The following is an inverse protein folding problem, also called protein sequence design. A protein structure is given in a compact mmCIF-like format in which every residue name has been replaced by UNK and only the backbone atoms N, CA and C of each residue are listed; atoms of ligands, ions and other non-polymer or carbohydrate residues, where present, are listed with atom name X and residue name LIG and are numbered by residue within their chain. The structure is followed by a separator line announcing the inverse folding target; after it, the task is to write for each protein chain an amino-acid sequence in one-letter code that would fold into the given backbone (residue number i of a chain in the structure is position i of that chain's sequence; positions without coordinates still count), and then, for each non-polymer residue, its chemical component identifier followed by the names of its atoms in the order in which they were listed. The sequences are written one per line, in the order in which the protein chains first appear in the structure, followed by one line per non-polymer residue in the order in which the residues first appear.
data_IF_638571431030
#
_entry.id   IF_638571431030
#
_cell.length_a   1.000
_cell.length_b   1.000
_cell.length_c   1.000
_cell.angle_alpha   90.00
_cell.angle_beta   90.00
_cell.angle_gamma   90.00
#
_symmetry.space_group_name_H-M   'P 1'
#
loop_
_entity.id
_entity.type
_entity.pdbx_description
1 polymer ?
#
# COMPACT_ATOMS: atom_id res chain seq x y z
N UNK A 1 -0.16 0.03 -32.01
CA UNK A 1 -0.04 -0.74 -30.66
C UNK A 1 0.14 0.14 -29.93
N UNK A 2 -1.12 0.92 -29.18
CA UNK A 2 -0.78 1.80 -28.01
C UNK A 2 -0.92 1.31 -27.09
N UNK A 3 0.00 1.70 -25.99
CA UNK A 3 0.02 0.62 -24.62
C UNK A 3 -1.27 0.91 -23.90
N UNK A 4 -1.09 1.86 -23.84
CA UNK A 4 -3.02 2.43 -23.69
C UNK A 4 -4.02 1.33 -23.41
N UNK A 5 -4.44 1.60 -25.10
CA UNK A 5 -5.40 0.70 -25.70
C UNK A 5 -5.04 -1.28 -25.15
N UNK A 6 -3.95 -1.61 -25.46
CA UNK A 6 -3.33 -2.55 -25.18
C UNK A 6 -3.51 -3.42 -24.04
N UNK A 7 -2.98 -2.47 -22.99
CA UNK A 7 -2.19 -2.96 -21.52
C UNK A 7 -3.60 -2.78 -20.66
N UNK A 8 -3.19 -1.22 -20.73
CA UNK A 8 -3.38 -0.52 -19.41
C UNK A 8 -5.39 -0.26 -19.01
N UNK A 9 -6.27 -0.11 -20.44
CA UNK A 9 -7.29 -0.32 -20.66
C UNK A 9 -8.25 -1.49 -20.23
N UNK A 10 -7.28 -2.56 -21.06
CA UNK A 10 -7.80 -4.05 -20.20
C UNK A 10 -7.01 -4.80 -19.08
N UNK A 11 -6.65 -3.89 -18.32
CA UNK A 11 -6.44 -4.45 -17.12
C UNK A 11 -7.25 -3.28 -16.22
N UNK A 12 -7.16 -2.22 -16.25
CA UNK A 12 -8.36 -1.12 -15.05
C UNK A 12 -9.72 -1.74 -15.48
N UNK A 13 -9.84 -1.38 -16.67
CA UNK A 13 -11.48 -1.41 -16.69
C UNK A 13 -11.81 -2.95 -17.24
N UNK A 14 -11.41 -3.94 -17.54
CA UNK A 14 -11.66 -5.12 -17.56
C UNK A 14 -11.52 -6.24 -16.72
N UNK A 15 -10.28 -5.78 -16.10
CA UNK A 15 -9.68 -6.72 -14.66
C UNK A 15 -10.14 -6.11 -13.98
N UNK A 16 -9.47 -4.90 -13.26
CA UNK A 16 -9.54 -4.19 -12.11
C UNK A 16 -11.04 -4.27 -11.54
N UNK A 17 -11.88 -3.32 -12.26
CA UNK A 17 -13.26 -3.22 -12.50
C UNK A 17 -14.10 -4.07 -12.78
N UNK A 18 -14.14 -4.91 -13.52
CA UNK A 18 -15.02 -5.98 -13.96
C UNK A 18 -14.92 -7.51 -13.04
N UNK A 19 -16.10 -7.92 -12.65
CA UNK A 19 -16.30 -9.12 -11.85
C UNK A 19 -15.43 -10.00 -12.89
N UNK A 20 -15.35 -11.60 -12.04
CA UNK A 20 -14.52 -12.53 -13.02
C UNK A 20 -15.31 -12.78 -13.99
N UNK A 21 -16.39 -13.23 -13.41
CA UNK A 21 -17.56 -14.12 -14.05
C UNK A 21 -17.90 -13.02 -15.71
N UNK A 22 -18.10 -11.93 -15.79
CA UNK A 22 -18.24 -10.70 -16.72
C UNK A 22 -17.56 -10.42 -17.64
N UNK A 23 -16.09 -10.91 -16.52
CA UNK A 23 -14.31 -10.72 -18.06
C UNK A 23 -14.16 -10.82 -19.43
N UNK A 24 -14.66 -12.07 -19.88
CA UNK A 24 -14.80 -12.93 -20.83
C UNK A 24 -15.90 -11.96 -21.96
N UNK A 25 -16.90 -11.29 -21.44
CA UNK A 25 -17.90 -11.04 -22.09
C UNK A 25 -17.28 -9.60 -22.40
N UNK A 26 -16.73 -8.80 -21.28
CA UNK A 26 -16.51 -7.62 -21.61
C UNK A 26 -15.04 -7.73 -22.61
N UNK A 27 -14.33 -8.40 -22.51
CA UNK A 27 -13.07 -8.52 -24.00
C UNK A 27 -13.47 -8.80 -24.79
N UNK A 28 -14.66 -9.56 -25.02
CA UNK A 28 -15.26 -9.82 -26.56
C UNK A 28 -15.91 -8.41 -27.35
N UNK A 29 -16.53 -7.74 -26.25
CA UNK A 29 -16.96 -5.77 -26.19
C UNK A 29 -16.39 -5.45 -27.03
N UNK A 30 -15.02 -5.21 -26.30
CA UNK A 30 -14.27 -3.98 -26.68
C UNK A 30 -13.20 -5.13 -27.81
N UNK A 31 -12.76 -5.64 -28.20
CA UNK A 31 -12.11 -6.56 -29.09
C UNK A 31 -10.35 -6.73 -28.46
N UNK A 32 -10.24 -6.99 -26.94
CA UNK A 32 -9.47 -7.11 -26.68
C UNK A 32 -8.70 -8.34 -26.57
N UNK A 33 -7.34 -8.34 -26.43
CA UNK A 33 -6.79 -9.41 -26.64
C UNK A 33 -6.96 -10.90 -24.93
N UNK A 34 -7.83 -12.10 -25.61
CA UNK A 34 -8.39 -12.32 -24.18
C UNK A 34 -7.40 -13.63 -23.62
N UNK A 35 -5.77 -13.61 -24.25
CA UNK A 35 -4.99 -14.15 -23.29
C UNK A 35 -4.48 -13.63 -22.35
N UNK A 36 -4.66 -12.35 -22.22
CA UNK A 36 -4.59 -11.48 -20.57
C UNK A 36 -5.25 -12.20 -20.11
N UNK A 37 -6.89 -12.46 -19.88
CA UNK A 37 -7.41 -13.47 -19.28
C UNK A 37 -6.46 -14.33 -18.16
N UNK A 38 -6.02 -15.25 -18.63
CA UNK A 38 -5.14 -16.11 -18.83
C UNK A 38 -4.22 -15.55 -17.57
N UNK A 39 -3.48 -14.30 -18.46
CA UNK A 39 -2.24 -14.35 -17.50
C UNK A 39 -2.56 -13.23 -16.26
N UNK A 40 -4.06 -12.52 -16.34
CA UNK A 40 -4.13 -12.09 -15.02
C UNK A 40 -5.17 -12.60 -14.08
N UNK A 41 -5.26 -13.61 -14.67
CA UNK A 41 -6.68 -14.59 -13.81
C UNK A 41 -6.49 -14.35 -12.11
N UNK A 42 -5.25 -14.21 -11.51
CA UNK A 42 -4.92 -13.79 -10.12
C UNK A 42 -5.15 -12.62 -9.56
N UNK A 43 -4.99 -11.68 -11.07
CA UNK A 43 -5.50 -10.18 -10.16
C UNK A 43 -6.91 -10.23 -9.91
N UNK A 44 -7.01 -9.61 -8.43
CA UNK A 44 -8.42 -9.64 -7.50
C UNK A 44 -9.18 -8.43 -8.63
N UNK A 45 -10.63 -8.66 -8.37
CA UNK A 45 -11.37 -7.26 -8.65
C UNK A 45 -11.41 -6.54 -7.70
N UNK A 46 -11.14 -5.16 -7.69
CA UNK A 46 -11.19 -4.19 -6.99
C UNK A 46 -12.68 -2.99 -7.05
N UNK A 47 -13.60 -3.24 -6.11
CA UNK A 47 -14.77 -3.08 -6.60
C UNK A 47 -14.63 -1.33 -5.87
N UNK A 48 -14.79 -0.53 -6.65
CA UNK A 48 -14.19 0.64 -6.35
C UNK A 48 -14.54 1.86 -7.37
N UNK A 49 -15.18 2.99 -7.55
CA UNK A 49 -15.15 3.72 -8.43
C UNK A 49 -13.91 4.60 -8.96
N UNK A 50 -12.22 3.97 -8.62
CA UNK A 50 -11.40 4.15 -9.26
C UNK A 50 -11.15 4.08 -10.63
N UNK A 51 -11.29 2.47 -11.25
CA UNK A 51 -11.70 2.19 -12.42
C UNK A 51 -12.18 2.10 -13.04
N UNK A 52 -13.74 2.82 -12.51
CA UNK A 52 -14.99 3.35 -13.80
C UNK A 52 -14.52 4.23 -15.23
N UNK A 53 -15.11 3.82 -15.70
CA UNK A 53 -14.58 4.44 -17.04
C UNK A 53 -15.51 6.04 -16.94
N UNK A 54 -15.12 6.87 -16.93
CA UNK A 54 -15.70 8.33 -17.34
C UNK A 54 -15.34 8.89 -18.40
N UNK A 55 -16.28 9.60 -18.96
CA UNK A 55 -16.65 10.10 -20.14
C UNK A 55 -15.33 10.94 -20.35
N UNK A 56 -14.62 11.42 -19.65
CA UNK A 56 -13.34 11.95 -20.31
C UNK A 56 -12.22 10.87 -20.89
N UNK A 57 -12.39 9.29 -20.31
CA UNK A 57 -12.45 8.32 -21.34
C UNK A 57 -12.21 8.01 -22.35
N UNK A 58 -13.35 8.67 -23.05
CA UNK A 58 -13.34 8.13 -24.57
C UNK A 58 -12.43 8.00 -25.57
N UNK A 59 -12.80 7.70 -26.71
CA UNK A 59 -11.50 7.01 -27.39
C UNK A 59 -10.33 7.66 -28.30
N UNK A 60 -10.68 8.71 -28.32
CA UNK A 60 -9.65 10.07 -28.52
C UNK A 60 -8.36 10.08 -27.98
N UNK A 61 -8.51 9.83 -26.32
CA UNK A 61 -7.00 9.87 -25.93
C UNK A 61 -6.02 8.82 -26.24
N UNK A 62 -5.01 9.41 -27.07
CA UNK A 62 -4.03 8.57 -27.88
C UNK A 62 -2.81 8.99 -26.89
N UNK A 63 -1.93 8.36 -26.82
CA UNK A 63 -0.71 8.46 -26.16
C UNK A 63 0.09 7.85 -27.05
N UNK A 64 1.18 8.14 -27.52
CA UNK A 64 2.35 7.55 -28.46
C UNK A 64 3.31 6.74 -27.35
N UNK A 65 3.57 5.51 -28.20
CA UNK A 65 3.92 4.84 -27.17
C UNK A 65 5.39 4.91 -26.66
N UNK A 66 6.61 6.16 -27.14
CA UNK A 66 7.19 6.66 -26.58
C UNK A 66 7.11 7.31 -25.42
N UNK A 67 6.16 7.55 -25.17
CA UNK A 67 5.54 8.48 -23.91
C UNK A 67 5.43 7.68 -22.44
N UNK A 68 5.17 6.40 -22.35
CA UNK A 68 4.83 5.21 -21.54
C UNK A 68 6.62 4.50 -21.80
N UNK A 69 7.15 4.84 -22.78
CA UNK A 69 8.58 4.02 -22.75
C UNK A 69 9.54 4.94 -21.90
N UNK A 70 8.98 6.33 -22.24
CA UNK A 70 9.86 7.06 -21.63
C UNK A 70 9.57 7.61 -20.14
N UNK A 71 8.43 7.54 -20.20
CA UNK A 71 7.57 7.25 -18.51
C UNK A 71 8.42 6.02 -17.45
N UNK A 72 8.20 4.45 -18.08
CA UNK A 72 8.76 3.54 -17.61
C UNK A 72 10.69 3.82 -17.49
N UNK A 73 11.35 4.45 -18.29
CA UNK A 73 12.57 4.50 -18.54
C UNK A 73 12.71 5.67 -17.20
N UNK A 74 12.47 6.64 -16.44
CA UNK A 74 11.93 7.37 -15.57
C UNK A 74 11.63 6.72 -14.37
N UNK A 75 10.82 6.05 -14.22
CA UNK A 75 10.48 5.21 -13.15
C UNK A 75 11.80 4.21 -12.48
N UNK A 76 12.24 4.40 -13.50
CA UNK A 76 13.33 2.73 -13.62
C UNK A 76 14.66 3.41 -12.74
N UNK A 77 14.95 3.99 -12.58
CA UNK A 77 15.81 5.47 -12.32
C UNK A 77 15.88 5.53 -10.47
N UNK A 78 14.38 5.39 -10.35
CA UNK A 78 14.00 5.66 -8.70
C UNK A 78 13.38 4.23 -7.78
N UNK A 79 14.17 4.10 -7.00
CA UNK A 79 13.27 3.09 -6.28
C UNK A 79 12.12 3.62 -5.70
N UNK A 80 11.12 3.44 -5.81
CA UNK A 80 9.93 3.30 -4.67
C UNK A 80 10.00 2.55 -3.06
N UNK A 81 10.19 2.98 -2.24
CA UNK A 81 10.81 2.21 -0.80
C UNK A 81 9.84 2.65 0.01
N UNK A 82 9.97 2.02 1.40
CA UNK A 82 8.93 1.81 2.23
C UNK A 82 9.72 2.48 3.40
N UNK A 83 11.08 2.48 3.43
CA UNK A 83 11.84 3.54 4.22
C UNK A 83 13.03 4.05 3.64
N UNK A 84 13.04 5.44 3.60
CA UNK A 84 13.89 6.57 3.25
C UNK A 84 15.59 5.93 3.79
N UNK A 85 15.39 5.28 5.00
CA UNK A 85 16.47 5.43 5.90
C UNK A 85 17.04 4.22 5.71
N UNK A 86 16.74 3.02 5.28
CA UNK A 86 17.26 2.20 4.54
C UNK A 86 18.18 1.92 3.76
N UNK A 87 19.64 1.34 4.52
CA UNK A 87 21.17 1.70 4.06
C UNK A 87 21.28 0.99 2.43
N UNK A 88 20.19 -0.06 2.16
CA UNK A 88 20.47 -0.79 1.06
C UNK A 88 19.69 0.10 0.29
N UNK A 89 19.03 0.73 0.42
CA UNK A 89 17.63 1.56 -0.71
C UNK A 89 18.00 3.16 -1.03
N UNK A 90 19.30 3.47 -0.27
CA UNK A 90 19.61 4.75 0.05
C UNK A 90 19.67 5.27 -1.12
N UNK A 91 19.61 5.31 -2.36
CA UNK A 91 19.75 6.14 -3.41
C UNK A 91 18.89 7.29 -4.38
N UNK A 92 17.82 6.71 -4.24
CA UNK A 92 16.35 7.46 -4.50
C UNK A 92 15.58 7.08 -4.30
N UNK A 93 14.88 7.01 -2.75
CA UNK A 93 13.32 6.63 -2.18
C UNK A 93 12.52 7.50 -2.43
N UNK A 94 11.09 7.14 -2.90
CA UNK A 94 10.09 8.06 -3.22
C UNK A 94 8.86 7.30 -2.55
N UNK A 95 8.83 8.17 -1.34
CA UNK A 95 7.85 7.97 -0.12
C UNK A 95 6.53 8.31 -0.66
N UNK A 96 5.49 7.63 0.23
CA UNK A 96 4.07 8.24 0.19
C UNK A 96 3.95 9.70 0.74
N UNK A 97 4.65 9.88 1.62
CA UNK A 97 5.07 11.38 2.29
C UNK A 97 4.74 12.57 0.42
N UNK A 98 5.76 12.04 -0.14
CA UNK A 98 6.14 12.79 -0.86
C UNK A 98 5.29 12.98 -1.93
N UNK A 99 4.79 11.83 -2.21
CA UNK A 99 3.87 11.55 -3.18
C UNK A 99 2.22 12.38 -2.93
N UNK A 100 2.24 12.28 -1.65
CA UNK A 100 1.31 13.02 -1.06
C UNK A 100 1.21 14.26 -1.15
N UNK A 101 2.46 15.45 -0.82
CA UNK A 101 2.69 16.24 -1.43
C UNK A 101 2.73 17.07 -2.58
N UNK A 102 3.15 16.01 -3.44
CA UNK A 102 3.17 16.31 -5.38
C UNK A 102 1.59 16.22 -5.67
N UNK A 103 0.83 15.36 -5.21
CA UNK A 103 -0.36 15.64 -5.43
C UNK A 103 -1.22 16.88 -4.55
N UNK A 104 -0.99 16.75 -3.40
CA UNK A 104 -1.76 17.69 -2.78
C UNK A 104 -1.36 19.49 -3.90
N UNK A 105 0.19 19.37 -4.15
CA UNK A 105 0.49 20.57 -5.22
C UNK A 105 -0.32 20.62 -6.38
N UNK A 106 -0.49 19.85 -7.10
CA UNK A 106 -1.11 19.43 -8.25
C UNK A 106 -2.66 19.59 -8.29
N UNK A 107 -3.06 19.42 -7.15
CA UNK A 107 -4.41 20.12 -7.34
C UNK A 107 -4.49 21.46 -7.20
N UNK A 108 -5.22 22.25 -7.69
CA UNK A 108 -5.21 23.65 -7.96
C UNK A 108 -6.68 24.50 -7.10
N UNK A 109 -7.49 23.42 -6.86
CA UNK A 109 -8.86 23.67 -5.64
C UNK A 109 -8.57 22.80 -4.48
N UNK A 110 -7.28 22.58 -3.60
CA UNK A 110 -7.09 22.05 -2.78
C UNK A 110 -7.89 22.22 -1.33
N UNK A 111 -8.42 23.72 -1.13
CA UNK A 111 -9.28 23.80 -0.08
C UNK A 111 -10.41 23.80 -0.71
N UNK A 112 -11.42 23.62 -1.71
CA UNK A 112 -12.60 22.93 -2.02
C UNK A 112 -12.82 21.39 -2.29
N UNK A 113 -11.61 20.38 -2.44
CA UNK A 113 -11.39 19.05 -2.06
C UNK A 113 -11.16 18.14 -0.90
N UNK A 114 -10.53 19.50 -0.09
CA UNK A 114 -10.54 18.50 1.26
C UNK A 114 -8.97 17.71 1.34
N UNK A 115 -8.45 17.88 0.10
CA UNK A 115 -7.04 17.05 -0.32
C UNK A 115 -6.09 17.64 0.25
N UNK A 116 -5.86 16.75 2.02
CA UNK A 116 -4.80 17.24 2.77
C UNK A 116 -3.68 16.21 2.96
N UNK A 117 -2.56 16.36 2.20
CA UNK A 117 -1.73 15.36 3.28
C UNK A 117 -1.33 15.46 4.43
N UNK A 118 -1.57 14.16 5.54
CA UNK A 118 -1.22 13.96 6.69
C UNK A 118 0.12 13.89 7.10
N UNK A 119 1.11 14.75 7.87
CA UNK A 119 2.53 14.72 8.11
C UNK A 119 3.08 12.97 8.31
N UNK A 120 4.10 12.73 8.41
CA UNK A 120 4.93 11.21 8.95
C UNK A 120 5.00 10.99 10.28
N UNK A 121 5.48 11.99 11.36
CA UNK A 121 5.19 12.06 12.58
C UNK A 121 3.42 12.08 13.11
N UNK A 122 2.50 12.34 12.38
CA UNK A 122 1.46 12.05 12.83
C UNK A 122 0.86 10.88 12.58
N UNK A 123 1.35 10.45 10.86
CA UNK A 123 0.77 8.97 10.61
C UNK A 123 1.29 8.17 11.59
N UNK A 124 2.99 8.75 11.81
CA UNK A 124 3.21 7.19 12.66
C UNK A 124 2.74 7.13 14.14
N UNK A 125 2.56 8.26 14.76
CA UNK A 125 1.49 8.46 16.04
C UNK A 125 0.66 7.64 16.26
N UNK A 126 -0.36 7.66 14.93
CA UNK A 126 -1.68 7.10 15.23
C UNK A 126 -1.33 6.08 14.85
N UNK A 127 -0.70 5.07 14.25
CA UNK A 127 -0.22 4.22 13.73
C UNK A 127 0.15 2.96 15.09
N UNK A 128 0.95 3.81 15.50
CA UNK A 128 1.61 3.17 17.11
C UNK A 128 0.59 3.15 17.89
N UNK A 129 -0.37 4.36 17.68
CA UNK A 129 -1.37 4.28 19.70
C UNK A 129 -3.03 3.04 18.70
N UNK A 130 -2.48 2.98 17.49
CA UNK A 130 -4.10 2.07 16.77
C UNK A 130 -3.35 0.78 17.07
N UNK A 131 -2.18 0.33 16.59
CA UNK A 131 -1.52 -0.83 17.05
C UNK A 131 -1.31 -1.40 18.68
N UNK A 132 -1.00 -0.20 19.57
CA UNK A 132 -1.19 -0.39 21.09
C UNK A 132 -2.38 -0.62 21.82
N UNK A 133 -3.29 -0.40 21.02
CA UNK A 133 -5.06 -0.28 21.39
C UNK A 133 -5.43 -1.81 21.26
N UNK A 134 -4.96 -1.97 20.18
CA UNK A 134 -5.34 -3.58 19.11
C UNK A 134 -4.92 -4.78 19.89
N UNK A 135 -3.45 -4.41 20.21
CA UNK A 135 -2.68 -5.79 21.07
C UNK A 135 -2.87 -5.31 22.54
N UNK A 136 -3.69 -4.17 22.99
CA UNK A 136 -4.07 -4.32 24.51
C UNK A 136 -4.71 -5.22 24.77
N UNK A 137 -5.97 -5.04 23.52
CA UNK A 137 -7.30 -5.86 23.70
C UNK A 137 -7.13 -7.21 23.21
N UNK A 138 -6.15 -7.77 22.64
CA UNK A 138 -6.36 -9.02 22.21
C UNK A 138 -4.97 -9.87 22.58
N UNK A 139 -4.19 -9.55 23.55
CA UNK A 139 -2.82 -10.06 24.04
C UNK A 139 -3.15 -10.43 25.91
N UNK A 140 -4.30 -9.52 26.60
CA UNK A 140 -4.03 -9.16 28.01
C UNK A 140 -2.50 -8.72 28.53
N UNK A 141 -2.17 -8.42 27.61
CA UNK A 141 -0.69 -7.76 28.14
C UNK A 141 -0.90 -6.49 28.99
N UNK A 142 0.29 -5.80 29.70
CA UNK A 142 -0.59 -4.62 30.45
C UNK A 142 0.20 -3.41 29.03
N UNK A 143 -0.87 -2.42 29.25
CA UNK A 143 -0.40 -1.60 28.51
C UNK A 143 0.85 -0.83 28.16
N UNK A 144 1.34 -0.75 29.21
CA UNK A 144 3.01 0.07 29.53
C UNK A 144 3.77 -1.03 28.83
N UNK A 145 3.90 -1.93 29.09
CA UNK A 145 4.80 -3.29 28.10
C UNK A 145 4.32 -3.00 26.58
N UNK A 146 3.22 -3.48 26.47
CA UNK A 146 2.86 -3.14 24.85
C UNK A 146 3.26 -2.12 24.44
N UNK A 147 3.19 -0.74 24.82
CA UNK A 147 3.18 0.46 24.63
C UNK A 147 5.21 0.49 24.61
N UNK A 148 5.75 0.10 24.82
CA UNK A 148 7.37 -0.49 25.88
C UNK A 148 7.48 -0.77 23.82
N UNK A 149 7.30 -2.16 24.00
CA UNK A 149 6.84 -2.95 22.47
C UNK A 149 7.31 -2.20 21.48
N UNK A 150 5.58 -1.66 20.89
CA UNK A 150 5.42 -1.00 20.06
C UNK A 150 6.70 0.10 19.66
N UNK A 151 7.17 1.20 20.76
CA UNK A 151 7.70 2.03 20.67
C UNK A 151 9.35 1.50 20.53
N UNK A 152 9.69 0.81 21.57
CA UNK A 152 10.93 0.39 20.70
C UNK A 152 10.82 -1.35 21.33
N UNK A 153 11.15 -1.92 19.85
CA UNK A 153 10.37 -3.47 20.30
C UNK A 153 12.04 -4.30 20.67
N UNK A 154 12.90 -3.57 20.20
CA UNK A 154 14.16 -4.37 21.06
C UNK A 154 13.95 -4.88 22.46
N UNK A 155 14.22 -3.65 22.86
CA UNK A 155 14.25 -3.27 24.36
C UNK A 155 12.57 -4.24 25.00
N UNK A 156 11.41 -3.61 24.40
CA UNK A 156 10.01 -4.06 24.73
C UNK A 156 9.49 -5.51 24.52
N UNK A 157 10.42 -6.04 23.55
CA UNK A 157 10.11 -7.73 23.62
C UNK A 157 10.76 -8.07 24.76
N UNK A 158 11.77 -7.86 25.78
CA UNK A 158 12.45 -8.56 27.09
C UNK A 158 11.55 -8.57 28.13
N UNK A 159 10.74 -7.46 27.96
CA UNK A 159 9.90 -7.32 29.22
C UNK A 159 8.28 -7.88 29.29
N UNK A 160 8.34 -8.42 28.25
CA UNK A 160 7.06 -9.16 27.92
C UNK A 160 7.30 -10.54 28.20
N UNK A 161 6.22 -11.48 29.39
CA UNK A 161 6.14 -12.82 29.24
C UNK A 161 6.35 -14.29 28.11
N UNK A 162 7.44 -14.49 28.59
CA UNK A 162 7.59 -15.75 27.96
C UNK A 162 5.86 -16.37 27.23
N UNK A 163 5.21 -16.91 28.15
CA UNK A 163 3.99 -17.47 27.70
C UNK A 163 3.09 -16.95 27.07
N UNK A 164 3.39 -15.23 26.86
CA UNK A 164 2.15 -14.10 26.91
C UNK A 164 2.72 -13.57 25.05
N UNK A 165 4.11 -14.27 24.63
CA UNK A 165 4.95 -13.97 23.21
C UNK A 165 4.12 -14.79 22.18
N UNK A 166 3.27 -16.15 22.33
CA UNK A 166 3.13 -16.77 21.25
C UNK A 166 1.44 -16.09 20.93
N UNK A 167 1.14 -15.43 22.09
CA UNK A 167 -0.28 -14.66 21.90
C UNK A 167 -0.17 -13.42 20.92
N UNK A 168 0.80 -12.63 21.71
CA UNK A 168 1.46 -11.41 20.92
C UNK A 168 1.57 -11.71 19.51
N UNK A 169 2.61 -12.51 18.97
CA UNK A 169 2.96 -12.85 17.42
C UNK A 169 1.56 -13.09 16.85
N UNK A 170 0.33 -14.29 17.56
CA UNK A 170 -0.51 -14.46 16.80
C UNK A 170 -1.31 -13.28 16.24
N UNK A 171 -1.52 -12.06 17.35
CA UNK A 171 -2.08 -11.05 17.09
C UNK A 171 -1.53 -10.21 15.92
N UNK A 172 0.09 -10.01 16.22
CA UNK A 172 0.38 -9.56 15.06
C UNK A 172 -0.01 -10.04 13.53
N UNK A 173 -0.02 -11.28 13.38
CA UNK A 173 0.00 -12.24 12.01
C UNK A 173 -1.36 -11.68 11.74
N UNK A 174 -2.56 -11.77 12.55
CA UNK A 174 -3.97 -11.83 12.38
C UNK A 174 -4.35 -10.74 12.18
N UNK A 175 -3.79 -9.44 12.59
CA UNK A 175 -4.12 -8.29 12.21
C UNK A 175 -4.93 -7.73 11.21
N UNK A 176 -5.77 -6.97 11.34
CA UNK A 176 -6.89 -6.79 10.64
C UNK A 176 -7.31 -5.27 9.94
N UNK A 177 -6.67 -5.02 9.61
CA UNK A 177 -6.13 -3.43 8.75
C UNK A 177 -7.36 -2.88 7.70
N UNK A 178 -8.63 -1.87 8.05
CA UNK A 178 -9.38 -1.04 6.65
C UNK A 178 -9.41 0.26 7.25
N UNK A 179 -8.55 0.75 5.62
CA UNK A 179 -8.86 2.42 5.95
C UNK A 179 -9.46 2.54 4.52
N UNK A 180 -10.85 3.30 5.21
CA UNK A 180 -12.04 3.81 4.27
C UNK A 180 -11.37 5.03 3.19
N UNK A 181 -10.25 5.55 3.54
CA UNK A 181 -9.87 6.92 2.53
C UNK A 181 -8.27 6.34 2.83
N UNK A 182 -8.13 6.31 2.09
CA UNK A 182 -6.53 5.91 1.97
C UNK A 182 -5.60 6.73 1.33
N UNK A 183 -6.10 7.53 0.37
CA UNK A 183 -5.30 8.89 -0.12
C UNK A 183 -4.50 8.00 -0.49
N UNK A 184 -3.40 8.78 -0.68
CA UNK A 184 -1.83 8.24 -0.81
C UNK A 184 -1.19 7.11 -0.52
N UNK A 185 -1.81 6.33 0.73
CA UNK A 185 -1.83 5.29 1.18
C UNK A 185 -0.56 5.73 2.45
N UNK A 186 -0.41 6.63 3.11
CA UNK A 186 0.13 6.94 4.05
C UNK A 186 0.22 6.13 5.33
N UNK A 187 -0.98 5.88 5.92
CA UNK A 187 -1.44 5.13 6.69
C UNK A 187 -1.11 3.63 6.30
N UNK A 188 -2.02 2.76 5.48
CA UNK A 188 -1.58 1.45 5.29
C UNK A 188 0.01 1.35 5.22
N UNK A 189 0.74 2.22 4.62
CA UNK A 189 2.06 1.87 4.70
C UNK A 189 2.45 2.34 5.80
N UNK A 190 2.89 3.23 7.25
CA UNK A 190 2.59 3.78 8.20
C UNK A 190 2.60 2.61 9.18
N UNK A 191 1.39 1.66 9.09
CA UNK A 191 1.22 0.33 9.51
C UNK A 191 1.92 -0.56 9.08
N UNK A 192 2.35 -0.60 8.10
CA UNK A 192 3.30 -1.73 7.31
C UNK A 192 4.55 -2.17 7.86
N UNK A 193 4.94 -0.63 8.42
CA UNK A 193 6.23 -0.27 8.60
C UNK A 193 6.66 -0.95 10.66
N UNK A 194 5.28 -0.26 10.91
CA UNK A 194 4.88 0.09 12.50
C UNK A 194 5.19 -1.96 12.80
N UNK A 195 4.08 -2.58 11.87
CA UNK A 195 3.91 -4.07 12.03
C UNK A 195 5.17 -4.68 11.81
N UNK A 196 6.43 -4.24 10.71
CA UNK A 196 7.91 -5.21 10.32
C UNK A 196 8.45 -4.96 11.44
N UNK A 197 8.48 -3.30 11.55
CA UNK A 197 9.51 -3.20 12.97
C UNK A 197 9.24 -4.11 14.12
N UNK A 198 8.08 -4.50 14.68
CA UNK A 198 7.40 -5.50 15.04
C UNK A 198 8.11 -6.87 15.36
N UNK A 199 8.04 -7.60 14.09
CA UNK A 199 8.10 -8.76 13.49
C UNK A 199 9.25 -9.14 12.89
N UNK A 200 9.71 -8.11 12.89
CA UNK A 200 11.54 -8.61 12.21
C UNK A 200 12.40 -8.43 13.81
N UNK A 201 12.03 -8.38 14.63
CA UNK A 201 12.71 -8.71 16.14
C UNK A 201 12.70 -9.54 17.13
N UNK A 202 11.64 -10.33 16.15
CA UNK A 202 11.11 -11.45 16.84
C UNK A 202 11.67 -12.70 15.69
N UNK A 203 11.96 -12.64 14.69
CA UNK A 203 12.02 -13.71 13.83
C UNK A 203 14.03 -13.73 13.72
N UNK A 204 14.45 -12.56 14.19
CA UNK A 204 16.45 -12.34 14.38
C UNK A 204 16.33 -13.27 15.29
N UNK A 205 17.38 -14.15 15.27
CA UNK A 205 18.31 -15.25 16.12
C UNK A 205 18.69 -14.29 16.69
N UNK A 206 18.69 -14.67 18.23
CA UNK A 206 19.82 -14.28 19.00
C UNK A 206 21.26 -14.40 18.80
N UNK A 207 22.31 -12.95 18.64
CA UNK A 207 23.38 -13.16 18.12
C UNK A 207 24.38 -14.24 19.61
N UNK A 208 23.82 -14.78 19.97
CA UNK A 208 24.14 -15.77 21.01
C UNK A 208 24.00 -17.38 21.30
N UNK A 209 23.56 -18.05 20.04
CA UNK A 209 23.79 -18.95 19.55
C UNK A 209 24.48 -19.46 18.73
#
# INVERSE_FOLDING_TARGET
NDYLDSVLEPLFFGILNTKPAEREALFADYDWDKSLLNEWKDIPYLNGGLFERDKEDEPESRFPADYFKRLFQFFSEYNFTIDENDPNDAEVGVDPEMLGKIFENLLEDNKDKGAFYTPKEIVRYMCQESLIAYLETNTSIAKDKIRQFVLSPEEGVKDIPENKKPKLLSALENVKICDPAIGSGAFPMGLLNELLHCCLLYTSPSPRD
#
